data_IF_476955817046
#
_entry.id   IF_476955817046
#
_cell.length_a   1.000
_cell.length_b   1.000
_cell.length_c   1.000
_cell.angle_alpha   90.00
_cell.angle_beta   90.00
_cell.angle_gamma   90.00
#
_symmetry.space_group_name_H-M   'P 1'
#
loop_
_entity.id
_entity.type
_entity.pdbx_description
1 polymer ?
#
# COMPACT_ATOMS: atom_id res chain seq x y z
N UNK A 1 -5.68 -8.16 -23.08
CA UNK A 1 -4.80 -7.36 -22.51
C UNK A 1 -5.20 -7.78 -20.79
N UNK A 2 -5.94 -6.50 -20.01
CA UNK A 2 -5.98 -6.63 -18.94
C UNK A 2 -6.28 -7.96 -18.19
N UNK A 3 -6.75 -9.16 -19.05
CA UNK A 3 -7.19 -10.61 -19.08
C UNK A 3 -5.83 -11.14 -18.85
N UNK A 4 -4.70 -11.02 -19.50
CA UNK A 4 -3.09 -11.48 -19.44
C UNK A 4 -2.58 -10.66 -18.47
N UNK A 5 -2.74 -9.92 -17.73
CA UNK A 5 -1.90 -8.93 -17.31
C UNK A 5 -2.54 -9.64 -15.93
N UNK A 6 -3.70 -10.14 -15.65
CA UNK A 6 -3.98 -10.82 -14.24
C UNK A 6 -3.19 -12.44 -14.62
N UNK A 7 -3.49 -13.09 -15.29
CA UNK A 7 -2.33 -14.31 -15.27
C UNK A 7 -0.91 -14.14 -14.90
N UNK A 8 -0.15 -12.74 -14.89
CA UNK A 8 1.41 -12.41 -14.56
C UNK A 8 0.87 -12.16 -12.67
N UNK A 9 -0.37 -12.14 -12.31
CA UNK A 9 -0.40 -11.60 -10.82
C UNK A 9 -0.91 -13.04 -10.15
N UNK A 10 -1.06 -14.01 -10.67
CA UNK A 10 -1.51 -15.19 -10.26
C UNK A 10 -0.67 -16.71 -10.71
N UNK A 11 0.60 -17.23 -9.74
CA UNK A 11 1.53 -17.53 -9.76
C UNK A 11 2.07 -19.08 -8.94
N UNK A 12 2.74 -19.41 -8.44
CA UNK A 12 3.65 -20.27 -7.54
C UNK A 12 3.55 -19.26 -6.56
N UNK A 13 3.68 -19.71 -5.38
CA UNK A 13 4.30 -19.19 -4.21
C UNK A 13 5.62 -18.99 -3.85
N UNK A 14 6.04 -18.32 -3.76
CA UNK A 14 7.69 -18.41 -3.87
C UNK A 14 8.29 -17.01 -2.53
N UNK A 15 7.76 -16.66 -2.00
CA UNK A 15 7.62 -15.26 -0.76
C UNK A 15 8.17 -16.20 0.03
N UNK A 16 9.73 -15.65 0.93
CA UNK A 16 9.91 -16.88 1.36
C UNK A 16 9.38 -16.35 2.90
N UNK A 17 8.69 -15.04 3.40
CA UNK A 17 7.99 -14.77 4.62
C UNK A 17 6.51 -14.85 4.42
N UNK A 18 6.37 -15.24 3.36
CA UNK A 18 4.55 -16.35 3.29
C UNK A 18 4.21 -16.87 4.91
N UNK A 19 4.86 -17.66 4.64
CA UNK A 19 4.74 -18.67 5.61
C UNK A 19 4.93 -17.98 7.21
N UNK A 20 5.60 -16.88 7.72
CA UNK A 20 5.92 -16.19 8.47
C UNK A 20 4.27 -15.31 8.68
N UNK A 21 3.87 -14.70 8.00
CA UNK A 21 2.88 -14.22 7.86
C UNK A 21 1.41 -15.26 8.62
N UNK A 22 1.70 -16.46 7.89
CA UNK A 22 0.64 -17.39 8.12
C UNK A 22 0.78 -18.06 9.44
N UNK A 23 1.54 -17.88 10.04
CA UNK A 23 2.02 -18.47 11.26
C UNK A 23 1.77 -17.60 12.28
N UNK A 24 1.84 -16.38 11.99
CA UNK A 24 2.03 -15.49 13.24
C UNK A 24 0.10 -15.11 13.04
N UNK A 25 -0.69 -15.12 11.97
CA UNK A 25 -1.53 -14.90 11.79
C UNK A 25 -2.50 -16.54 12.92
N UNK A 26 -1.92 -17.26 11.83
CA UNK A 26 -2.74 -18.34 13.08
C UNK A 26 -2.31 -18.04 14.64
N UNK A 27 -1.41 -17.65 15.45
CA UNK A 27 -1.60 -17.39 16.86
C UNK A 27 -2.21 -16.37 16.90
N UNK A 28 -2.20 -14.98 16.32
CA UNK A 28 -3.12 -14.21 16.35
C UNK A 28 -4.36 -14.44 16.56
N UNK A 29 -5.20 -15.71 15.92
CA UNK A 29 -6.40 -15.79 15.81
C UNK A 29 -6.78 -16.96 16.58
N UNK A 30 -5.83 -18.09 17.14
CA UNK A 30 -5.66 -18.56 18.13
C UNK A 30 -5.64 -17.92 19.85
N UNK A 31 -4.98 -17.10 19.97
CA UNK A 31 -4.93 -16.14 21.33
C UNK A 31 -5.58 -15.22 21.52
N UNK A 32 -6.35 -14.43 20.57
CA UNK A 32 -6.92 -13.24 20.36
C UNK A 32 -6.22 -12.40 21.40
N UNK A 33 -5.22 -12.12 20.83
CA UNK A 33 -4.06 -11.18 20.80
C UNK A 33 -3.35 -10.37 19.79
N UNK A 34 -2.54 -9.07 20.20
CA UNK A 34 -1.38 -9.05 19.07
C UNK A 34 -0.08 -9.66 19.64
N UNK A 35 0.59 -9.81 19.10
CA UNK A 35 1.52 -9.95 19.68
C UNK A 35 2.93 -8.63 20.08
N UNK A 36 2.93 -8.49 21.77
CA UNK A 36 3.79 -7.49 22.27
C UNK A 36 5.44 -7.62 21.57
N UNK A 37 5.69 -8.66 21.23
CA UNK A 37 7.73 -9.24 21.17
C UNK A 37 7.73 -9.85 20.01
N UNK A 38 8.57 -10.20 19.11
CA UNK A 38 8.91 -11.09 18.38
C UNK A 38 8.62 -12.24 18.85
N UNK A 39 7.96 -13.02 18.30
CA UNK A 39 7.51 -14.52 19.20
C UNK A 39 8.40 -15.89 18.22
N UNK A 40 8.89 -15.35 17.39
CA UNK A 40 9.79 -16.03 16.33
C UNK A 40 11.38 -15.82 16.36
N UNK A 41 11.31 -14.93 16.57
CA UNK A 41 13.02 -14.79 16.80
C UNK A 41 13.91 -15.54 17.42
N UNK A 42 15.23 -16.62 17.38
CA UNK A 42 15.98 -17.37 18.60
C UNK A 42 17.04 -16.33 19.38
N UNK A 43 17.42 -15.11 18.63
CA UNK A 43 18.36 -13.81 18.98
C UNK A 43 17.82 -12.76 19.94
N UNK A 44 16.94 -12.53 19.96
CA UNK A 44 16.11 -11.32 20.22
C UNK A 44 14.86 -11.44 20.81
N UNK A 45 14.97 -12.40 21.70
CA UNK A 45 13.76 -12.52 22.41
C UNK A 45 12.76 -11.37 22.66
N UNK A 46 13.20 -10.96 23.52
CA UNK A 46 12.51 -9.37 24.42
C UNK A 46 12.91 -8.57 22.84
N UNK A 47 12.63 -8.65 21.64
CA UNK A 47 12.44 -7.82 20.58
C UNK A 47 11.08 -6.33 20.82
N UNK A 48 10.79 -5.36 21.05
CA UNK A 48 9.30 -5.26 21.13
C UNK A 48 8.74 -4.87 19.50
N UNK A 49 8.02 -5.35 19.43
CA UNK A 49 7.50 -5.60 17.75
C UNK A 49 6.13 -4.80 18.09
N UNK A 50 6.16 -4.07 16.57
CA UNK A 50 4.61 -3.28 16.25
C UNK A 50 4.34 -3.98 15.19
N UNK A 51 3.44 -4.76 15.25
CA UNK A 51 3.09 -5.86 13.86
C UNK A 51 1.69 -4.90 13.28
N UNK A 52 2.40 -4.21 11.79
CA UNK A 52 1.65 -3.26 10.65
C UNK A 52 0.90 -4.26 10.16
N UNK A 53 0.95 -5.29 10.37
CA UNK A 53 0.16 -6.81 9.19
C UNK A 53 -0.88 -7.18 9.83
N UNK A 54 -0.72 -7.10 11.31
CA UNK A 54 -1.82 -8.15 11.59
C UNK A 54 -3.16 -8.14 11.23
N UNK A 55 -3.87 -7.24 10.83
CA UNK A 55 -5.33 -7.94 9.89
C UNK A 55 -5.16 -8.35 8.66
N UNK A 56 -4.18 -8.24 8.08
CA UNK A 56 -3.58 -9.44 6.66
C UNK A 56 -3.26 -10.12 6.83
N UNK A 57 -2.38 -10.42 8.29
CA UNK A 57 -2.16 -11.71 8.19
C UNK A 57 -3.16 -12.78 9.28
N UNK A 58 -4.06 -12.00 10.17
CA UNK A 58 -5.39 -13.12 10.22
C UNK A 58 -6.56 -13.19 9.56
N UNK A 59 -6.47 -12.24 8.33
CA UNK A 59 -7.24 -12.70 7.08
C UNK A 59 -6.95 -13.95 6.30
N UNK A 60 -5.16 -13.25 6.10
CA UNK A 60 -4.23 -14.72 5.16
C UNK A 60 -4.65 -16.01 6.21
N UNK A 61 -4.30 -15.75 7.13
CA UNK A 61 -4.64 -17.78 7.72
C UNK A 61 -6.30 -17.96 8.15
N UNK A 62 -6.57 -17.17 8.20
CA UNK A 62 -8.37 -18.00 8.19
C UNK A 62 -8.82 -17.93 6.55
N UNK A 63 -8.73 -17.16 5.71
CA UNK A 63 -8.44 -17.88 4.51
C UNK A 63 -7.75 -18.87 3.89
N UNK A 64 -6.57 -19.38 4.24
CA UNK A 64 -5.82 -20.53 4.35
C UNK A 64 -6.15 -21.58 4.82
N UNK A 65 -6.60 -21.25 5.77
CA UNK A 65 -7.39 -22.71 7.39
C UNK A 65 -8.78 -23.06 6.07
N UNK A 66 -9.33 -22.27 5.90
CA UNK A 66 -10.58 -22.74 5.22
C UNK A 66 -10.86 -23.08 3.35
N UNK A 67 -10.01 -22.71 2.55
CA UNK A 67 -10.30 -22.22 1.36
C UNK A 67 -8.70 -22.78 0.80
N UNK A 68 -7.41 -22.94 1.26
CA UNK A 68 -6.31 -23.16 0.75
C UNK A 68 -5.68 -22.04 0.40
N UNK A 69 -4.65 -22.25 0.19
CA UNK A 69 -3.26 -21.01 -0.71
C UNK A 69 -3.77 -20.65 -1.46
N UNK A 70 -4.53 -21.36 -2.88
CA UNK A 70 -4.87 -21.10 -4.48
C UNK A 70 -5.81 -20.14 -4.03
N UNK A 71 -6.93 -19.95 -3.17
CA UNK A 71 -7.16 -19.02 -3.06
C UNK A 71 -6.92 -17.50 -2.33
N UNK A 72 -6.21 -17.84 -1.41
CA UNK A 72 -4.83 -16.42 -1.58
C UNK A 72 -4.03 -16.07 -2.72
N UNK A 73 -3.66 -17.11 -3.77
CA UNK A 73 -2.95 -16.49 -4.74
C UNK A 73 -3.80 -15.86 -5.44
N UNK A 74 -4.86 -16.78 -5.79
CA UNK A 74 -6.06 -16.12 -6.56
C UNK A 74 -6.78 -13.89 -6.15
N UNK A 75 -6.84 -14.17 -4.43
CA UNK A 75 -7.46 -13.20 -3.92
C UNK A 75 -6.25 -11.69 -4.01
N UNK A 76 -5.31 -11.69 -3.87
CA UNK A 76 -4.07 -11.37 -3.93
C UNK A 76 -3.84 -10.81 -5.41
N UNK A 77 -3.86 -11.62 -6.36
CA UNK A 77 -3.93 -11.13 -7.64
C UNK A 77 -5.19 -10.56 -8.29
N UNK A 78 -6.26 -10.67 -7.79
CA UNK A 78 -7.31 -10.06 -8.05
C UNK A 78 -7.07 -8.39 -7.59
N UNK A 79 -6.44 -8.10 -6.35
CA UNK A 79 -5.66 -7.45 -5.55
C UNK A 79 -5.22 -5.94 -6.15
N UNK A 80 -3.97 -6.52 -6.95
CA UNK A 80 -2.49 -6.49 -7.89
C UNK A 80 -3.34 -5.92 -9.17
N UNK A 81 -4.40 -6.93 -9.50
CA UNK A 81 -5.34 -6.68 -11.21
C UNK A 81 -6.04 -4.77 -10.64
N UNK A 82 -6.85 -4.80 -9.53
CA UNK A 82 -7.60 -3.78 -9.29
C UNK A 82 -7.01 -2.87 -9.58
N UNK A 83 -5.44 -2.54 -9.00
CA UNK A 83 -4.94 -1.67 -8.61
C UNK A 83 -4.26 -1.39 -10.40
N UNK A 84 -4.10 -1.80 -11.24
CA UNK A 84 -3.81 -1.94 -13.02
C UNK A 84 -5.05 -1.58 -13.32
N UNK A 85 -6.05 -1.92 -12.88
CA UNK A 85 -7.48 -1.40 -13.23
C UNK A 85 -7.67 -0.32 -13.80
N UNK A 86 -7.47 0.39 -11.74
CA UNK A 86 -7.32 2.06 -11.86
C UNK A 86 -6.89 2.60 -12.58
N UNK A 87 -5.41 2.23 -12.99
CA UNK A 87 -4.60 2.64 -13.42
C UNK A 87 -5.10 3.06 -15.10
N UNK A 88 -5.79 1.66 -15.95
CA UNK A 88 -6.58 1.86 -16.71
C UNK A 88 -7.50 2.72 -17.09
N UNK A 89 -8.22 2.80 -16.10
CA UNK A 89 -9.30 4.12 -15.80
C UNK A 89 -8.68 5.73 -16.04
N UNK A 90 -7.32 5.79 -15.88
CA UNK A 90 -7.10 7.18 -15.76
C UNK A 90 -6.24 6.99 -17.06
N UNK A 91 -6.01 6.45 -17.89
CA UNK A 91 -5.29 6.60 -19.00
C UNK A 91 -6.58 5.58 -20.14
N UNK A 92 -7.22 5.44 -20.05
CA UNK A 92 -8.60 4.54 -21.38
C UNK A 92 -8.43 5.70 -22.31
N UNK A 93 -8.50 6.95 -22.16
CA UNK A 93 -8.77 7.38 -23.26
C UNK A 93 -6.93 8.20 -24.27
N UNK A 94 -6.37 7.21 -24.31
CA UNK A 94 -4.99 7.32 -24.43
C UNK A 94 -4.70 6.50 -26.40
N UNK A 95 -3.98 5.92 -26.82
CA UNK A 95 -4.58 5.55 -27.55
C UNK A 95 -3.69 4.11 -27.15
N UNK A 96 -4.62 3.19 -27.53
CA UNK A 96 -4.42 1.63 -27.04
C UNK A 96 -2.92 0.49 -26.91
N UNK A 97 -2.19 1.34 -27.65
CA UNK A 97 -0.67 0.84 -27.89
C UNK A 97 0.03 1.45 -26.52
N UNK A 98 0.22 2.63 -26.28
CA UNK A 98 0.33 3.68 -25.31
C UNK A 98 -0.42 2.56 -24.02
N UNK A 99 -1.06 2.55 -23.72
CA UNK A 99 -1.59 1.94 -22.63
C UNK A 99 -0.91 0.07 -21.95
N UNK A 100 -1.32 -0.40 -23.72
CA UNK A 100 -1.04 -2.05 -23.11
C UNK A 100 0.39 -1.89 -23.36
N UNK A 101 1.43 -0.89 -23.47
CA UNK A 101 2.91 -1.29 -23.68
C UNK A 101 3.11 -0.42 -22.23
N UNK A 102 2.98 0.50 -21.43
CA UNK A 102 3.02 1.26 -20.18
C UNK A 102 2.52 0.03 -18.95
N UNK A 103 0.87 -0.33 -19.55
CA UNK A 103 0.53 -1.78 -18.38
C UNK A 103 1.19 -2.63 -18.24
N UNK A 104 1.76 -3.26 -19.56
CA UNK A 104 2.62 -4.54 -19.91
C UNK A 104 3.85 -4.14 -19.14
N UNK A 105 4.67 -3.06 -19.42
CA UNK A 105 6.10 -2.50 -18.60
C UNK A 105 6.22 -2.71 -17.34
N UNK A 106 5.09 -2.03 -16.86
CA UNK A 106 4.65 -2.15 -15.20
C UNK A 106 3.91 -3.45 -14.75
N UNK A 107 3.52 -4.15 -15.12
CA UNK A 107 3.49 -5.79 -14.65
C UNK A 107 4.35 -6.50 -15.01
N UNK A 108 5.57 -6.17 -15.86
CA UNK A 108 6.54 -7.34 -16.10
C UNK A 108 7.46 -6.63 -15.06
N UNK A 109 7.68 -5.15 -14.91
CA UNK A 109 8.99 -5.12 -13.89
C UNK A 109 8.29 -5.45 -12.62
N UNK A 110 7.28 -5.51 -11.68
CA UNK A 110 6.75 -6.06 -10.77
C UNK A 110 6.92 -7.04 -10.63
N UNK A 111 7.18 -7.89 -11.20
CA UNK A 111 7.15 -9.42 -11.23
C UNK A 111 7.86 -10.22 -9.66
N UNK A 112 9.07 -9.54 -9.71
CA UNK A 112 9.89 -9.98 -8.14
C UNK A 112 8.88 -9.64 -7.36
N UNK A 113 8.11 -9.15 -7.06
CA UNK A 113 7.25 -8.33 -6.06
C UNK A 113 5.74 -9.04 -5.95
N UNK A 114 5.32 -9.44 -6.98
CA UNK A 114 3.99 -9.51 -7.48
C UNK A 114 3.59 -11.29 -6.28
N UNK A 115 2.93 -11.34 -5.33
CA UNK A 115 2.20 -12.63 -4.97
C UNK A 115 1.55 -12.27 -3.45
N UNK A 116 1.00 -13.02 -3.05
CA UNK A 116 0.16 -12.81 -1.69
C UNK A 116 0.75 -12.48 -0.28
N UNK A 117 1.68 -10.98 -0.91
CA UNK A 117 2.21 -9.98 0.43
C UNK A 117 1.22 -9.02 0.37
N UNK A 118 1.49 -8.28 1.51
CA UNK A 118 0.36 -7.29 2.05
C UNK A 118 1.00 -6.01 1.93
N UNK A 119 2.28 -6.16 1.03
CA UNK A 119 2.58 -4.67 -0.18
C UNK A 119 1.02 -5.13 -1.23
N UNK A 120 0.68 -5.82 -1.80
CA UNK A 120 -0.24 -5.28 -3.14
C UNK A 120 -1.42 -4.95 -2.58
N UNK A 121 -1.97 -4.52 -0.90
CA UNK A 121 -2.49 -3.76 -0.59
C UNK A 121 -2.36 -2.42 -0.63
N UNK A 122 -0.90 -2.19 -0.45
CA UNK A 122 -0.64 -0.78 -0.93
C UNK A 122 -0.63 -0.64 -1.77
N UNK A 123 -0.48 -1.04 -2.94
CA UNK A 123 -0.38 -0.95 -4.05
C UNK A 123 -1.36 -0.58 -4.95
N UNK A 124 -2.33 -1.47 -4.45
CA UNK A 124 -3.49 -1.27 -4.83
C UNK A 124 -4.23 0.22 -4.06
N UNK A 125 -3.88 0.51 -3.10
CA UNK A 125 -4.69 1.40 -2.23
C UNK A 125 -4.09 2.90 -2.82
N UNK A 126 -2.84 2.72 -3.08
CA UNK A 126 -2.23 3.80 -3.85
C UNK A 126 -2.85 4.13 -5.28
N UNK A 127 -3.15 2.96 -6.05
CA UNK A 127 -3.72 3.78 -7.25
C UNK A 127 -5.01 3.90 -6.75
N UNK A 128 -5.50 3.84 -5.70
CA UNK A 128 -7.13 3.89 -6.00
C UNK A 128 -7.26 5.42 -5.32
N UNK A 129 -6.49 5.99 -4.80
CA UNK A 129 -6.15 7.44 -4.00
C UNK A 129 -5.18 8.06 -5.44
N UNK A 130 -4.47 7.53 -6.40
CA UNK A 130 -4.14 8.42 -7.03
C UNK A 130 -5.51 8.48 -8.16
N UNK A 131 -6.24 7.95 -8.39
CA UNK A 131 -7.36 7.89 -9.19
C UNK A 131 -8.12 8.90 -8.70
N UNK A 132 -8.57 8.92 -6.93
CA UNK A 132 -9.47 10.15 -6.55
C UNK A 132 -8.83 11.66 -6.05
N UNK A 133 -7.53 11.68 -6.23
CA UNK A 133 -6.76 12.46 -6.78
C UNK A 133 -7.13 13.73 -7.59
N UNK A 134 -6.65 12.28 -8.73
CA UNK A 134 -7.08 13.12 -10.06
C UNK A 134 -8.45 13.57 -10.61
N UNK A 135 -9.54 12.50 -9.88
CA UNK A 135 -10.21 12.75 -9.84
C UNK A 135 -10.96 14.16 -9.40
N UNK A 136 -10.41 14.61 -8.27
CA UNK A 136 -11.08 15.86 -7.49
C UNK A 136 -10.11 17.24 -8.24
N UNK A 137 -8.93 16.83 -8.68
CA UNK A 137 -8.14 17.71 -9.18
C UNK A 137 -8.89 18.77 -10.43
N UNK A 138 -9.12 17.38 -11.15
CA UNK A 138 -10.08 17.67 -12.15
C UNK A 138 -11.98 18.17 -12.39
N UNK A 139 -12.27 18.47 -10.67
CA UNK A 139 -13.57 18.92 -10.48
C UNK A 139 -14.49 17.48 -10.82
N UNK A 140 -13.92 16.70 -11.15
CA UNK A 140 -15.11 15.34 -11.76
C UNK A 140 -15.52 14.63 -10.34
N UNK A 141 -14.86 14.51 -9.42
CA UNK A 141 -15.34 13.49 -8.29
C UNK A 141 -15.23 14.46 -7.04
N UNK A 142 -15.46 14.04 -5.93
CA UNK A 142 -15.07 14.24 -4.47
C UNK A 142 -15.13 13.35 -3.70
N UNK A 143 -14.78 12.12 -4.35
CA UNK A 143 -14.27 11.04 -3.46
C UNK A 143 -13.13 10.84 -2.79
N UNK A 144 -12.07 11.55 -2.84
CA UNK A 144 -11.15 11.97 -1.73
C UNK A 144 -11.73 12.51 0.07
N UNK A 145 -13.00 12.98 -0.13
CA UNK A 145 -13.47 12.65 1.02
C UNK A 145 -13.45 11.64 2.12
N UNK A 146 -13.18 10.18 1.49
CA UNK A 146 -13.26 8.71 1.90
C UNK A 146 -11.92 8.65 2.08
N UNK A 147 -11.33 9.69 1.96
CA UNK A 147 -9.55 9.13 2.12
C UNK A 147 -9.21 8.83 3.66
N UNK A 148 -9.92 9.67 4.77
CA UNK A 148 -9.95 9.16 6.03
C UNK A 148 -10.06 7.88 6.08
N UNK A 149 -11.20 7.21 5.69
CA UNK A 149 -11.94 5.77 6.01
C UNK A 149 -10.76 4.67 5.39
N UNK A 150 -10.55 5.27 4.29
CA UNK A 150 -9.54 4.41 3.26
C UNK A 150 -7.90 4.56 4.66
N UNK A 151 -7.30 5.32 4.99
CA UNK A 151 -6.62 5.86 5.75
C UNK A 151 -6.70 4.63 7.35
N UNK A 152 -8.23 4.40 7.91
CA UNK A 152 -8.20 3.44 8.91
C UNK A 152 -7.80 1.86 8.08
N UNK A 153 -8.31 1.37 7.44
CA UNK A 153 -8.26 0.16 6.89
C UNK A 153 -7.32 0.09 6.39
N UNK A 154 -6.00 1.23 5.58
CA UNK A 154 -4.58 0.76 5.35
C UNK A 154 -3.78 0.79 6.39
N UNK A 155 -3.90 1.45 7.73
CA UNK A 155 -3.39 1.43 9.21
C UNK A 155 -3.65 -0.03 9.77
N UNK A 156 -4.54 -0.30 9.26
CA UNK A 156 -4.86 -1.85 9.80
C UNK A 156 -4.24 -3.18 8.96
N UNK A 157 -3.87 -2.88 7.61
CA UNK A 157 -3.73 -3.93 6.81
C UNK A 157 -1.97 -4.24 6.67
N UNK A 158 -1.51 -3.11 6.48
CA UNK A 158 -0.28 -2.34 5.77
C UNK A 158 0.51 -1.16 6.02
N UNK A 159 1.75 -1.16 6.43
CA UNK A 159 2.36 -0.20 7.02
C UNK A 159 2.84 0.86 5.65
N UNK A 160 2.31 0.46 4.66
CA UNK A 160 2.64 1.42 3.49
C UNK A 160 1.65 2.34 3.18
N UNK A 161 0.92 2.58 4.46
CA UNK A 161 -0.16 3.94 4.23
C UNK A 161 0.57 4.82 4.60
N UNK A 162 1.28 5.33 4.38
CA UNK A 162 2.76 6.41 4.31
C UNK A 162 2.97 7.04 3.34
N UNK A 163 2.48 5.92 1.99
CA UNK A 163 2.61 6.52 0.44
C UNK A 163 1.58 7.25 0.08
N UNK A 164 0.26 6.68 1.23
CA UNK A 164 -1.08 8.07 0.60
C UNK A 164 -0.99 9.24 1.25
N UNK A 165 0.20 9.66 2.24
CA UNK A 165 0.34 11.08 2.88
C UNK A 165 1.92 11.41 1.56
N UNK A 166 2.48 11.42 1.11
CA UNK A 166 3.39 11.04 -0.17
C UNK A 166 2.21 11.92 -1.41
N UNK A 167 1.64 11.21 -1.93
CA UNK A 167 1.05 11.83 -3.08
C UNK A 167 -0.13 12.53 -2.35
N UNK A 168 -0.66 12.77 -1.57
CA UNK A 168 -1.59 13.96 -0.89
C UNK A 168 -0.80 14.86 -0.62
N UNK A 169 0.83 14.62 -0.26
CA UNK A 169 1.76 16.12 0.08
C UNK A 169 2.23 16.76 -1.63
N UNK A 170 2.31 15.94 -2.29
CA UNK A 170 2.71 16.21 -3.85
C UNK A 170 1.68 16.98 -4.35
N UNK A 171 0.08 16.26 -4.43
CA UNK A 171 -0.54 17.05 -4.94
C UNK A 171 -1.37 18.58 -4.00
N UNK A 172 -0.93 18.73 -3.05
CA UNK A 172 -0.85 19.57 -1.94
C UNK A 172 -0.25 20.93 -2.74
N UNK A 173 1.36 20.29 -2.85
CA UNK A 173 2.34 21.19 -3.14
C UNK A 173 1.96 21.39 -4.54
N UNK A 174 1.68 20.88 -5.47
CA UNK A 174 1.43 20.87 -7.02
C UNK A 174 0.17 22.40 -6.41
N UNK A 175 -0.92 22.38 -5.79
CA UNK A 175 -1.72 23.59 -5.83
C UNK A 175 -1.12 24.57 -5.20
N UNK A 176 -0.48 24.36 -4.18
CA UNK A 176 0.09 25.44 -3.95
C UNK A 176 0.63 26.34 -4.78
N UNK A 177 1.89 26.09 -5.35
CA UNK A 177 2.53 26.41 -6.48
C UNK A 177 1.55 26.77 -7.80
N UNK A 178 0.83 25.95 -7.76
CA UNK A 178 0.17 26.46 -9.15
C UNK A 178 -1.54 28.08 -8.48
N UNK A 179 -1.31 28.19 -7.13
CA UNK A 179 -1.54 29.36 -6.58
C UNK A 179 -0.70 30.40 -6.61
N UNK A 180 0.31 29.92 -5.87
CA UNK A 180 1.26 31.04 -5.87
C UNK A 180 1.67 31.67 -7.19
N UNK A 181 1.61 30.87 -8.40
CA UNK A 181 2.06 31.65 -9.86
C UNK A 181 0.57 32.52 -10.86
N UNK A 182 -0.46 32.24 -10.36
CA UNK A 182 -1.98 31.92 -10.38
C UNK A 182 -3.17 32.61 -9.02
N UNK A 183 -2.56 33.70 -8.40
CA UNK A 183 -3.63 34.21 -7.24
C UNK A 183 -4.99 34.67 -7.60
N UNK A 184 -5.10 35.09 -8.90
CA UNK A 184 -6.62 35.43 -9.38
C UNK A 184 -7.54 33.94 -9.09
N UNK A 185 -6.86 32.98 -9.51
CA UNK A 185 -7.95 31.85 -9.66
C UNK A 185 -7.98 30.97 -8.41
N UNK A 186 -9.27 31.17 -7.85
CA UNK A 186 -10.04 30.67 -6.66
C UNK A 186 -9.69 28.94 -6.06
N UNK A 187 -9.49 28.51 -7.00
CA UNK A 187 -9.89 27.33 -7.28
C UNK A 187 -8.76 26.56 -6.95
N UNK A 188 -7.20 26.91 -6.75
CA UNK A 188 -6.39 25.74 -6.52
C UNK A 188 -6.13 26.60 -4.85
N UNK A 189 -6.63 27.25 -4.51
CA UNK A 189 -6.73 28.27 -2.81
C UNK A 189 -7.79 27.03 -2.13
N UNK A 190 -8.62 26.84 -2.89
CA UNK A 190 -9.98 25.83 -2.17
C UNK A 190 -9.50 24.41 -2.31
N UNK A 191 -9.00 23.61 -3.35
CA UNK A 191 -8.32 22.64 -3.66
C UNK A 191 -7.16 22.01 -2.52
N UNK A 192 -6.09 23.03 -2.16
CA UNK A 192 -5.18 22.87 -1.30
C UNK A 192 -5.54 23.55 0.15
N UNK A 193 -7.03 24.36 0.34
CA UNK A 193 -7.52 24.27 1.73
C UNK A 193 -8.09 22.44 2.08
N UNK A 194 -8.66 21.97 0.98
CA UNK A 194 -9.37 20.86 1.17
C UNK A 194 -8.43 19.33 1.06
N UNK A 195 -7.56 19.42 0.43
CA UNK A 195 -6.30 18.65 0.87
C UNK A 195 -5.65 18.45 2.07
N UNK A 196 -5.87 19.63 2.69
CA UNK A 196 -5.02 19.95 3.68
C UNK A 196 -5.98 19.50 5.11
N UNK A 197 -7.16 19.71 5.21
CA UNK A 197 -8.65 18.52 6.08
C UNK A 197 -8.77 17.62 5.75
N UNK A 198 -8.22 17.14 4.66
CA UNK A 198 -8.68 15.74 4.36
C UNK A 198 -7.15 15.44 4.91
N UNK A 199 -5.82 15.66 4.62
CA UNK A 199 -4.28 15.43 5.31
C UNK A 199 -4.73 15.16 6.86
N UNK A 200 -5.42 16.05 7.82
CA UNK A 200 -5.24 16.00 8.60
C UNK A 200 -5.88 15.37 9.31
N UNK A 201 -7.85 14.88 8.75
CA UNK A 201 -8.45 14.38 9.09
C UNK A 201 -7.83 12.19 9.22
N UNK A 202 -7.15 12.13 7.67
CA UNK A 202 -6.77 11.12 7.64
C UNK A 202 -5.19 10.48 8.54
N UNK A 203 -4.21 11.87 8.96
CA UNK A 203 -3.38 11.40 10.08
C UNK A 203 -3.85 10.98 11.31
N UNK A 204 -5.20 12.04 11.75
CA UNK A 204 -5.58 11.09 12.73
C UNK A 204 -6.23 10.00 12.87
N UNK A 205 -7.34 9.28 11.58
CA UNK A 205 -7.67 8.16 11.48
C UNK A 205 -6.51 7.07 11.33
N UNK A 206 -5.24 6.85 11.22
CA UNK A 206 -4.60 6.59 11.27
C UNK A 206 -4.08 5.89 12.57
N UNK A 207 -4.38 6.26 13.39
CA UNK A 207 -4.42 6.70 15.25
C UNK A 207 -5.48 4.90 15.31
N UNK A 208 -6.83 4.89 14.42
CA UNK A 208 -7.37 4.42 14.75
C UNK A 208 -7.18 2.94 14.28
N UNK A 209 -6.16 2.12 15.06
CA UNK A 209 -5.62 0.52 14.74
C UNK A 209 -5.40 0.56 16.39
N UNK A 210 -5.37 -0.72 16.90
CA UNK A 210 -4.40 -1.44 17.94
C UNK A 210 -2.87 -0.62 18.82
N UNK A 211 -2.74 -0.14 17.93
CA UNK A 211 -1.27 0.06 18.27
C UNK A 211 -0.61 1.62 18.78
N UNK A 212 -2.44 2.63 17.91
CA UNK A 212 -2.70 3.71 18.30
C UNK A 212 -1.35 5.03 17.77
N UNK A 213 -0.38 5.68 18.31
CA UNK A 213 0.39 6.61 18.44
C UNK A 213 1.84 5.29 18.31
N UNK A 214 1.96 4.48 18.44
CA UNK A 214 2.97 3.70 18.14
C UNK A 214 3.24 3.04 16.55
N UNK A 215 2.41 3.25 15.89
CA UNK A 215 2.38 3.40 14.47
C UNK A 215 3.55 4.37 14.27
N UNK A 216 3.44 5.35 14.14
CA UNK A 216 3.50 6.47 13.27
C UNK A 216 5.28 6.57 13.48
N UNK A 217 5.87 6.30 14.09
CA UNK A 217 7.61 6.34 14.12
C UNK A 217 7.94 4.66 12.95
N UNK A 218 7.22 3.80 13.35
CA UNK A 218 7.36 2.33 12.90
C UNK A 218 8.26 2.34 11.06
N UNK A 219 7.57 3.19 10.30
CA UNK A 219 7.61 3.62 8.81
C UNK A 219 9.26 3.92 8.73
N UNK A 220 9.68 4.67 9.61
CA UNK A 220 10.76 5.59 9.89
C UNK A 220 11.98 4.81 10.80
N UNK A 221 11.48 3.95 11.54
CA UNK A 221 12.84 3.15 12.23
C UNK A 221 12.90 2.05 11.58
N UNK A 222 12.06 1.72 10.48
CA UNK A 222 12.14 0.68 9.69
C UNK A 222 13.39 0.82 8.49
N UNK A 223 13.04 2.12 7.88
CA UNK A 223 13.58 2.88 6.81
C UNK A 223 14.69 2.84 7.53
N UNK A 224 15.44 3.58 8.21
CA UNK A 224 16.56 3.55 9.02
C UNK A 224 17.59 2.67 10.16
N UNK A 225 16.95 1.41 9.31
CA UNK A 225 17.17 0.30 10.01
C UNK A 225 18.68 0.02 9.19
N UNK A 226 19.95 0.17 9.62
CA UNK A 226 21.06 -0.65 8.99
C UNK A 226 21.00 -1.83 8.46
N UNK A 227 20.69 -2.54 9.71
CA UNK A 227 19.88 -3.73 9.39
C UNK A 227 19.47 -4.47 7.97
N UNK A 228 18.17 -3.92 7.90
CA UNK A 228 17.14 -4.40 6.78
C UNK A 228 18.13 -4.00 5.84
N UNK A 229 18.64 -2.52 5.57
CA UNK A 229 19.25 -2.30 4.23
C UNK A 229 20.44 -3.33 4.02
N UNK A 230 20.86 -3.34 4.59
CA UNK A 230 21.84 -4.50 4.68
C UNK A 230 21.89 -5.55 4.21
N UNK A 231 20.59 -6.37 4.71
CA UNK A 231 20.56 -7.82 4.52
C UNK A 231 19.34 -7.99 3.70
N UNK A 232 18.28 -6.98 3.20
CA UNK A 232 16.86 -6.95 2.36
C UNK A 232 18.13 -6.30 0.61
N UNK A 233 18.24 -7.51 -0.08
CA UNK A 233 18.47 -7.39 -1.27
C UNK A 233 17.99 -6.41 -2.34
N UNK A 234 16.99 -6.53 -2.06
CA UNK A 234 15.83 -5.69 -2.46
C UNK A 234 15.87 -3.85 -2.16
N UNK A 235 16.49 -4.21 -1.15
CA UNK A 235 16.53 -2.52 -0.39
C UNK A 235 18.40 -1.72 -1.37
N UNK A 236 19.31 -2.70 -1.70
CA UNK A 236 20.28 -2.60 -1.74
C UNK A 236 20.38 -1.24 -3.20
N UNK A 237 21.32 -0.36 -2.97
CA UNK A 237 20.97 0.87 -4.03
C UNK A 237 21.75 -0.04 -5.76
N UNK A 238 21.11 0.32 -6.35
CA UNK A 238 21.63 -0.67 -7.89
C UNK A 238 23.58 -0.85 -8.20
N UNK A 239 23.92 -1.72 -8.27
CA UNK A 239 25.24 -2.24 -8.37
C UNK A 239 25.54 -2.11 -9.43
N UNK A 240 26.47 -0.71 -9.61
CA UNK A 240 27.54 -0.50 -10.76
C UNK A 240 28.38 -1.06 -11.34
N UNK A 241 29.01 -1.98 -10.18
CA UNK A 241 30.57 -2.31 -10.33
C UNK A 241 30.75 -3.62 -11.08
N UNK A 242 29.61 -4.15 -11.79
CA UNK A 242 29.82 -5.65 -12.42
C UNK A 242 30.41 -4.99 -13.93
#
# INVERSE_FOLDING_TARGET
MLVVILSLFIGAEQDPDFWWHLRIGQWMAENGRLPSTDIFTFTAANHVWTDHEYLTEILMWLTFKTLGLTTLVILFGLLTWAGFWLIYLQVRRQPFVFIGMGLAIGAIAGTPIWGPRAQMITFALSCLELYWLRGYLSGRSRAIMWFPLVMIAWANLHGGWVIGFVWLGVALAAELLSWALDQDNPVHRMHARRLVVVGLASAVAVAATPHFLSLYPYPFETQGSEAQQRLIVEWASPNFHN
#
